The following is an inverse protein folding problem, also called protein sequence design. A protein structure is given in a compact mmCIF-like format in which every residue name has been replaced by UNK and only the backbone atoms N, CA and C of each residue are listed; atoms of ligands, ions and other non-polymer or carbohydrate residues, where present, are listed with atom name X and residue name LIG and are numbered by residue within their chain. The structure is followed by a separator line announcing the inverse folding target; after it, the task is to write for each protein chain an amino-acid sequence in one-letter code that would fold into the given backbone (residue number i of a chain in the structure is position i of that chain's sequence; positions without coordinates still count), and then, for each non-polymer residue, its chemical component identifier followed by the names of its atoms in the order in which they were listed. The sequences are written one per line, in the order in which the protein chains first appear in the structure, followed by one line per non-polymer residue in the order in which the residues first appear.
data_IF_761432768328
#
_entry.id   IF_761432768328
#
_cell.length_a   1.000
_cell.length_b   1.000
_cell.length_c   1.000
_cell.angle_alpha   90.00
_cell.angle_beta   90.00
_cell.angle_gamma   90.00
#
_symmetry.space_group_name_H-M   'P 1'
#
loop_
_entity.id
_entity.type
_entity.pdbx_description
1 polymer ?
#
# COMPACT_ATOMS: atom_id res chain seq x y z
N UNK A 1 10.66 5.69 6.24
CA UNK A 1 9.35 5.31 6.11
C UNK A 1 8.98 4.09 5.37
N UNK A 2 8.43 2.97 5.42
CA UNK A 2 8.55 2.19 4.76
C UNK A 2 7.76 1.78 3.21
N UNK A 3 8.33 1.75 2.28
CA UNK A 3 8.00 1.67 1.00
C UNK A 3 6.83 0.50 0.52
N UNK A 4 7.06 -0.60 1.30
CA UNK A 4 5.87 -1.74 0.75
C UNK A 4 4.49 -1.51 1.58
N UNK A 5 4.50 -0.38 2.57
CA UNK A 5 3.21 -0.50 3.16
C UNK A 5 2.36 -0.25 2.10
N UNK A 6 1.46 -0.94 1.97
CA UNK A 6 -0.08 -1.18 1.09
C UNK A 6 -1.29 -0.58 1.76
N UNK A 7 -1.26 -0.61 3.31
CA UNK A 7 -2.76 -0.90 3.79
C UNK A 7 -2.56 0.73 5.20
N UNK A 8 -3.90 1.16 4.98
CA UNK A 8 -4.18 2.15 6.13
C UNK A 8 -3.73 1.74 7.29
N UNK A 9 -3.82 0.10 7.86
CA UNK A 9 -3.36 -0.66 9.37
C UNK A 9 -2.11 -0.45 9.59
N UNK A 10 -1.34 -1.26 8.14
CA UNK A 10 -0.45 -1.38 8.46
C UNK A 10 0.55 0.10 8.57
N UNK A 11 0.44 1.15 7.71
CA UNK A 11 0.46 2.47 8.15
C UNK A 11 0.37 3.35 9.42
N UNK A 12 -0.89 2.91 10.02
CA UNK A 12 -0.78 3.08 11.72
C UNK A 12 -0.01 2.53 12.35
N UNK A 13 0.10 0.97 12.31
CA UNK A 13 1.24 0.20 12.83
C UNK A 13 2.34 0.63 12.87
N UNK A 14 3.26 1.24 11.94
CA UNK A 14 4.43 1.72 11.71
C UNK A 14 4.25 2.79 12.23
N UNK A 15 3.20 3.84 12.22
CA UNK A 15 3.48 5.04 13.63
C UNK A 15 3.43 4.73 14.37
N UNK A 16 2.61 4.01 15.51
CA UNK A 16 2.70 3.54 16.66
C UNK A 16 3.58 2.89 16.99
N UNK A 17 3.72 1.86 16.45
CA UNK A 17 4.67 0.62 17.36
C UNK A 17 6.01 0.35 16.66
N UNK A 18 6.38 1.07 15.44
CA UNK A 18 7.07 0.71 14.48
C UNK A 18 7.14 -0.53 13.22
N UNK A 19 7.94 -0.26 12.79
CA UNK A 19 8.20 -1.55 11.85
C UNK A 19 9.37 -2.53 11.94
N UNK A 20 9.53 -4.06 12.23
CA UNK A 20 10.28 -4.28 12.02
C UNK A 20 11.24 -4.46 12.92
N UNK A 21 10.99 -4.49 14.18
CA UNK A 21 11.78 -3.74 15.76
C UNK A 21 12.53 -2.47 15.19
N UNK A 22 11.86 -1.85 14.54
CA UNK A 22 12.31 -0.36 14.30
C UNK A 22 11.20 0.70 14.87
N UNK A 23 12.50 1.94 15.66
CA UNK A 23 11.57 2.36 16.34
C UNK A 23 9.70 3.47 15.52
N UNK A 24 8.98 3.43 16.82
CA UNK A 24 7.98 4.46 15.79
C UNK A 24 8.04 5.53 15.67
N UNK A 25 7.41 5.66 14.02
CA UNK A 25 7.35 7.15 13.35
C UNK A 25 7.27 8.03 14.52
N UNK A 26 5.93 7.98 14.75
CA UNK A 26 5.36 9.18 15.73
C UNK A 26 6.94 9.65 16.80
N UNK A 27 7.68 8.85 17.48
CA UNK A 27 8.72 8.65 18.15
C UNK A 27 10.00 10.00 17.72
N UNK A 28 10.13 9.15 16.76
CA UNK A 28 11.12 9.74 15.82
C UNK A 28 11.17 11.40 15.60
N UNK A 29 9.57 11.75 15.34
CA UNK A 29 9.16 12.70 14.69
C UNK A 29 9.62 13.70 15.75
N UNK A 30 8.79 13.02 16.88
CA UNK A 30 9.01 13.91 17.68
C UNK A 30 10.53 14.61 18.96
N UNK A 31 11.10 13.71 18.31
CA UNK A 31 12.61 13.48 18.80
C UNK A 31 13.40 14.79 17.81
N UNK A 32 13.12 14.38 16.74
CA UNK A 32 13.90 14.73 15.84
C UNK A 32 13.11 16.30 14.59
N UNK A 33 11.88 15.93 14.63
CA UNK A 33 11.35 16.42 13.69
C UNK A 33 11.37 15.79 12.21
N UNK A 34 11.31 16.78 11.41
CA UNK A 34 11.57 15.98 9.52
C UNK A 34 13.64 15.46 9.62
N UNK A 35 13.97 15.94 10.52
CA UNK A 35 15.00 15.83 10.06
C UNK A 35 15.89 14.39 10.20
N UNK A 36 15.41 13.40 10.48
CA UNK A 36 15.17 12.19 10.76
C UNK A 36 14.99 11.39 9.17
N UNK A 37 14.19 11.83 8.57
CA UNK A 37 13.83 11.86 7.19
C UNK A 37 15.13 12.46 6.29
N UNK A 38 15.65 11.64 5.14
CA UNK A 38 16.29 11.47 4.48
C UNK A 38 15.77 12.68 3.52
N UNK A 39 16.40 13.26 2.78
CA UNK A 39 15.56 14.36 1.25
C UNK A 39 15.02 13.44 0.41
N UNK A 40 14.85 11.92 -0.01
CA UNK A 40 14.31 11.40 -0.99
C UNK A 40 12.82 10.40 -0.14
N UNK A 41 12.98 10.26 1.15
CA UNK A 41 12.27 9.98 1.92
C UNK A 41 11.06 10.65 2.15
N UNK A 42 11.35 12.06 2.42
CA UNK A 42 10.78 13.07 2.87
C UNK A 42 9.06 13.35 2.72
N UNK A 43 9.53 13.16 1.02
CA UNK A 43 8.07 13.24 0.39
C UNK A 43 7.34 12.40 0.54
N UNK A 44 7.94 11.16 0.53
CA UNK A 44 6.47 10.02 1.01
C UNK A 44 5.72 10.12 3.00
N UNK A 45 6.97 10.51 3.41
CA UNK A 45 6.76 10.82 5.08
C UNK A 45 5.55 12.25 5.12
N UNK A 46 5.54 13.17 4.08
CA UNK A 46 4.79 14.17 4.08
C UNK A 46 3.58 13.27 3.53
N UNK A 47 3.56 12.65 2.63
CA UNK A 47 2.08 12.58 2.26
C UNK A 47 1.18 11.34 3.05
N UNK A 48 2.22 10.33 3.99
CA UNK A 48 1.70 9.28 4.71
C UNK A 48 1.25 10.28 6.19
N UNK A 49 1.71 11.09 6.62
CA UNK A 49 1.48 11.93 7.79
C UNK A 49 -0.38 12.79 7.55
N UNK A 50 -0.25 13.30 6.13
CA UNK A 50 -2.10 13.45 5.76
C UNK A 50 -2.75 12.13 6.15
N UNK A 51 -2.63 11.35 6.04
CA UNK A 51 -3.29 9.96 5.89
C UNK A 51 -3.56 9.59 7.68
N UNK A 52 -2.28 10.01 8.30
CA UNK A 52 -2.38 10.30 9.53
C UNK A 52 -3.17 10.91 10.48
N UNK A 53 -2.89 11.99 9.92
CA UNK A 53 -3.69 12.97 10.48
C UNK A 53 -5.31 13.26 10.37
N UNK A 54 -5.49 12.56 9.21
CA UNK A 54 -7.06 12.78 8.74
C UNK A 54 -7.55 10.82 9.82
N UNK A 55 -6.26 9.78 9.80
CA UNK A 55 -7.11 9.10 10.74
C UNK A 55 -7.58 9.59 11.93
N UNK A 56 -6.62 10.70 12.68
CA UNK A 56 -6.41 10.99 13.97
C UNK A 56 -7.68 11.82 14.05
N UNK A 57 -8.19 12.82 13.24
CA UNK A 57 -8.98 13.82 13.19
C UNK A 57 -10.60 12.70 12.92
N UNK A 58 -10.83 12.27 12.46
CA UNK A 58 -11.89 10.68 12.33
C UNK A 58 -11.75 10.27 13.81
N UNK A 59 -11.17 9.80 14.55
CA UNK A 59 -10.99 9.20 15.34
C UNK A 59 -11.16 10.11 17.00
N UNK A 60 -11.12 11.16 16.87
CA UNK A 60 -11.59 12.46 17.85
C UNK A 60 -12.75 13.29 17.40
N UNK A 61 -13.01 13.20 16.09
CA UNK A 61 -14.28 12.97 15.58
C UNK A 61 -15.51 11.74 16.11
N UNK A 62 -15.10 10.93 16.48
CA UNK A 62 -15.96 9.32 17.19
C UNK A 62 -16.17 10.26 18.04
N UNK A 63 -14.60 10.22 19.13
CA UNK A 63 -14.74 10.36 20.47
C UNK A 63 -15.61 11.32 21.12
N UNK A 64 -15.27 12.49 19.99
CA UNK A 64 -16.25 13.66 20.61
C UNK A 64 -17.77 13.39 20.63
N UNK A 65 -18.47 12.57 19.86
CA UNK A 65 -19.47 12.06 19.30
C UNK A 65 -20.58 11.27 19.72
N UNK A 66 -19.48 10.21 20.43
CA UNK A 66 -19.94 8.83 20.85
C UNK A 66 -19.00 8.50 21.63
N UNK A 67 -19.48 8.01 22.89
CA UNK A 67 -18.69 7.63 24.20
C UNK A 67 -17.81 5.78 23.85
N UNK A 68 -16.88 6.05 22.93
CA UNK A 68 -16.14 4.68 22.92
C UNK A 68 -14.72 4.80 23.10
N UNK A 69 -14.47 3.73 23.74
CA UNK A 69 -12.68 3.46 23.56
C UNK A 69 -11.39 4.34 23.10
N UNK A 70 -10.43 5.09 23.17
CA UNK A 70 -9.82 5.74 21.98
C UNK A 70 -9.34 4.76 21.21
N UNK A 71 -8.55 3.20 21.93
CA UNK A 71 -8.31 2.39 20.60
C UNK A 71 -9.57 2.22 19.74
N UNK A 72 -10.73 1.84 20.04
CA UNK A 72 -11.60 1.23 19.43
C UNK A 72 -12.37 2.60 18.37
N UNK A 73 -11.74 3.81 18.66
CA UNK A 73 -12.33 5.24 17.76
C UNK A 73 -10.82 5.10 16.62
N UNK A 74 -10.17 4.45 16.73
CA UNK A 74 -8.78 4.33 16.00
C UNK A 74 -8.62 3.46 15.63
N UNK A 75 -9.30 2.18 15.57
CA UNK A 75 -9.51 1.38 14.78
C UNK A 75 -10.68 1.30 13.90
N UNK A 76 -11.58 1.94 14.32
CA UNK A 76 -13.24 2.55 13.14
C UNK A 76 -12.49 3.21 12.21
N UNK A 77 -11.69 4.20 12.84
CA UNK A 77 -10.96 5.56 11.78
C UNK A 77 -10.20 4.39 10.66
N UNK A 78 -9.51 4.11 11.02
CA UNK A 78 -8.37 3.27 9.92
C UNK A 78 -9.19 2.06 9.43
N UNK A 79 -10.25 1.92 9.96
CA UNK A 79 -11.39 0.69 8.63
C UNK A 79 -12.10 1.46 8.17
N UNK A 80 -12.87 2.82 8.00
CA UNK A 80 -13.92 3.89 7.42
C UNK A 80 -12.86 4.53 6.34
N UNK A 81 -10.92 4.89 6.88
CA UNK A 81 -10.65 5.86 6.27
C UNK A 81 -9.98 4.24 4.73
N UNK A 82 -9.47 3.26 5.32
CA UNK A 82 -8.68 2.24 4.00
C UNK A 82 -10.29 2.04 3.42
N UNK A 83 -11.91 1.83 3.96
CA UNK A 83 -12.78 1.36 3.11
C UNK A 83 -13.24 2.41 1.94
N UNK A 84 -13.25 3.67 2.38
CA UNK A 84 -12.72 4.91 1.37
C UNK A 84 -12.11 4.50 0.18
N UNK A 85 -10.83 4.45 0.40
CA UNK A 85 -9.85 4.23 -0.67
C UNK A 85 -10.10 2.76 -1.27
N UNK A 86 -10.73 1.78 -0.78
CA UNK A 86 -10.77 0.18 -1.46
C UNK A 86 -12.16 0.80 -2.01
N UNK A 87 -13.33 1.13 -1.68
CA UNK A 87 -14.44 1.41 -2.82
C UNK A 87 -14.29 1.87 -3.99
N UNK A 88 -13.17 2.76 -4.09
CA UNK A 88 -12.99 3.70 -5.34
C UNK A 88 -11.61 3.19 -6.01
N UNK A 89 -11.20 1.64 -5.35
CA UNK A 89 -9.82 1.29 -5.78
C UNK A 89 -8.66 2.34 -5.73
N UNK A 90 -8.28 3.00 -4.72
CA UNK A 90 -7.23 3.91 -4.89
C UNK A 90 -6.18 4.01 -4.29
N UNK A 91 -5.21 4.26 -4.24
CA UNK A 91 -3.75 4.34 -3.83
C UNK A 91 -3.50 5.11 -2.58
N UNK A 92 -2.98 4.57 -1.76
CA UNK A 92 -2.28 5.32 -0.64
C UNK A 92 -1.96 7.00 -1.35
N UNK A 93 -1.62 7.30 -1.97
CA UNK A 93 -0.81 8.00 -2.43
C UNK A 93 -2.29 9.44 -3.01
N UNK A 94 -3.42 8.51 -3.84
CA UNK A 94 -4.24 9.24 -3.52
C UNK A 94 -4.88 9.68 -2.70
N UNK A 95 -5.05 9.09 -1.74
CA UNK A 95 -5.47 9.47 -0.39
C UNK A 95 -4.97 10.52 -0.31
N UNK A 96 -3.70 10.61 0.16
CA UNK A 96 -2.71 11.42 0.79
C UNK A 96 -2.85 13.09 -0.05
N UNK A 97 -3.60 12.84 -1.24
CA UNK A 97 -3.37 14.21 -2.05
C UNK A 97 -5.56 14.46 -1.74
N UNK A 98 -5.91 13.74 -1.20
CA UNK A 98 -7.34 13.86 -1.40
C UNK A 98 -8.02 13.74 0.27
N UNK A 99 -7.07 13.85 0.98
CA UNK A 99 -7.54 13.71 2.15
C UNK A 99 -9.14 14.39 2.97
N UNK A 100 -9.53 15.80 2.69
CA UNK A 100 -10.33 16.44 2.58
C UNK A 100 -11.61 15.98 1.64
N UNK A 101 -11.41 15.31 0.66
CA UNK A 101 -12.71 14.32 -0.27
C UNK A 101 -12.93 13.68 0.77
N UNK A 102 -11.83 12.41 0.94
CA UNK A 102 -12.53 11.19 2.27
C UNK A 102 -12.39 12.09 3.44
N UNK A 103 -12.33 13.09 4.06
CA UNK A 103 -13.21 13.34 4.90
C UNK A 103 -14.70 13.72 4.91
N UNK A 104 -14.88 14.55 3.71
CA UNK A 104 -16.42 14.81 3.48
C UNK A 104 -17.04 13.25 3.32
N UNK A 105 -16.56 11.73 2.45
CA UNK A 105 -17.38 11.06 1.92
C UNK A 105 -17.47 10.48 3.66
N UNK A 106 -16.40 10.25 4.75
CA UNK A 106 -16.28 9.89 5.81
C UNK A 106 -17.52 10.39 6.73
N UNK A 107 -17.76 11.88 6.79
CA UNK A 107 -18.97 12.44 7.40
C UNK A 107 -19.76 12.44 6.68
N UNK A 108 -20.42 11.96 5.24
CA UNK A 108 -21.35 11.92 4.42
C UNK A 108 -22.34 10.25 5.28
N UNK A 109 -21.15 9.31 5.18
CA UNK A 109 -21.61 8.00 5.31
C UNK A 109 -22.03 7.50 7.12
N UNK A 110 -21.33 8.68 8.11
CA UNK A 110 -22.38 8.72 9.30
C UNK A 110 -23.66 9.34 9.39
N UNK A 111 -24.31 9.80 8.33
CA UNK A 111 -25.43 10.32 8.14
C UNK A 111 -26.25 9.45 7.38
N UNK A 112 -25.84 7.93 7.22
CA UNK A 112 -26.85 6.79 6.30
C UNK A 112 -26.56 6.05 6.85
N UNK A 113 -27.32 5.48 7.64
CA UNK A 113 -27.65 4.03 8.18
C UNK A 113 -28.44 3.47 7.26
N UNK A 114 -27.50 2.71 6.47
CA UNK A 114 -27.71 1.48 5.45
C UNK A 114 -27.99 2.24 4.14
N UNK A 115 -26.23 1.39 3.80
CA UNK A 115 -26.75 0.33 2.31
C UNK A 115 -25.42 -0.02 1.96
N UNK A 116 -25.01 -1.40 2.97
CA UNK A 116 -24.73 -2.32 2.06
C UNK A 116 -25.47 -2.98 0.80
N UNK A 117 -25.15 -2.57 -0.50
CA UNK A 117 -25.09 -3.34 -1.41
C UNK A 117 -24.78 -2.57 -2.62
N UNK A 118 -23.55 -3.28 -3.35
CA UNK A 118 -23.48 -3.70 -4.60
C UNK A 118 -22.47 -4.33 -5.34
N UNK A 119 -22.54 -6.18 -4.69
CA UNK A 119 -21.74 -7.05 -5.04
C UNK A 119 -22.74 -6.81 -6.79
N UNK A 120 -21.78 -6.84 -8.24
CA UNK A 120 -21.85 -7.56 -9.05
C UNK A 120 -21.21 -8.37 -9.64
N UNK A 121 -21.93 -9.61 -9.93
CA UNK A 121 -21.21 -11.20 -10.31
C UNK A 121 -20.90 -11.49 -11.01
N UNK A 122 -19.10 -12.08 -10.54
CA UNK A 122 -17.91 -12.36 -11.41
C UNK A 122 -18.65 -13.55 -12.56
N UNK A 123 -18.52 -12.75 -13.75
CA UNK A 123 -19.14 -14.36 -14.65
C UNK A 123 -17.90 -15.32 -14.44
N UNK A 124 -19.01 -16.56 -14.42
CA UNK A 124 -18.08 -17.77 -14.40
C UNK A 124 -17.94 -17.75 -15.39
N UNK A 125 -16.94 -18.34 -16.25
CA UNK A 125 -16.45 -18.79 -17.52
C UNK A 125 -15.80 -20.18 -17.07
N UNK A 126 -17.13 -21.37 -16.55
CA UNK A 126 -16.75 -22.68 -17.43
C UNK A 126 -17.07 -22.98 -18.18
N UNK A 127 -16.16 -23.31 -19.31
CA UNK A 127 -15.75 -24.13 -19.76
C UNK A 127 -16.27 -25.28 -20.35
N UNK A 128 -16.13 -26.32 -21.43
CA UNK A 128 -15.01 -26.81 -22.36
C UNK A 128 -15.55 -27.53 -23.52
N UNK A 129 -14.67 -27.71 -24.96
CA UNK A 129 -14.54 -28.93 -25.78
C UNK A 129 -14.11 -28.68 -26.78
N UNK A 130 -12.94 -29.91 -26.29
CA UNK A 130 -11.48 -30.42 -27.08
C UNK A 130 -12.52 -31.60 -28.00
N UNK A 131 -12.18 -32.18 -29.42
CA UNK A 131 -11.73 -33.50 -29.33
C UNK A 131 -10.33 -32.89 -30.48
N UNK A 132 -8.84 -33.66 -30.16
CA UNK A 132 -8.64 -35.18 -30.79
C UNK A 132 -7.69 -34.89 -32.59
N UNK A 133 -6.54 -34.89 -33.01
CA UNK A 133 -5.87 -35.88 -32.80
C UNK A 133 -4.44 -35.66 -33.41
N UNK A 134 -3.35 -36.11 -33.23
CA UNK A 134 -1.73 -35.96 -33.23
C UNK A 134 -1.43 -36.97 -34.57
N UNK A 135 0.10 -37.08 -34.77
CA UNK A 135 1.26 -36.23 -34.68
C UNK A 135 1.84 -36.87 -36.34
N UNK A 136 2.36 -35.88 -36.91
CA UNK A 136 4.27 -36.50 -37.02
C UNK A 136 5.26 -35.59 -37.70
N UNK A 137 6.42 -35.69 -37.01
CA UNK A 137 7.81 -35.80 -37.27
C UNK A 137 8.74 -34.62 -37.87
N UNK A 138 9.27 -34.07 -36.65
CA UNK A 138 11.17 -34.03 -37.24
C UNK A 138 11.31 -33.04 -38.32
N UNK A 139 12.50 -31.99 -37.85
CA UNK A 139 13.74 -32.10 -38.31
C UNK A 139 14.43 -31.36 -37.57
N UNK A 140 15.57 -31.67 -36.64
CA UNK A 140 16.39 -31.34 -36.62
C UNK A 140 17.50 -29.87 -37.02
N UNK A 141 18.14 -29.28 -36.37
CA UNK A 141 18.62 -27.94 -37.01
C UNK A 141 19.94 -28.20 -35.78
N UNK A 142 20.67 -28.59 -35.43
CA UNK A 142 21.95 -28.24 -34.72
C UNK A 142 22.69 -26.64 -35.42
N UNK A 143 23.37 -25.75 -34.54
CA UNK A 143 24.07 -25.72 -34.79
C UNK A 143 25.09 -24.87 -33.10
N UNK A 144 26.43 -25.33 -33.55
CA UNK A 144 27.20 -25.26 -32.44
C UNK A 144 27.89 -23.89 -32.65
N UNK A 145 28.86 -23.61 -31.00
CA UNK A 145 30.37 -23.46 -31.35
C UNK A 145 30.15 -21.93 -32.20
N UNK A 146 31.09 -20.88 -31.60
CA UNK A 146 32.25 -21.29 -30.71
C UNK A 146 32.59 -19.53 -29.56
N UNK A 147 33.64 -19.84 -28.45
CA UNK A 147 34.00 -18.92 -27.40
C UNK A 147 35.37 -17.67 -28.22
N UNK A 148 35.05 -16.63 -27.80
CA UNK A 148 36.19 -15.82 -27.53
C UNK A 148 36.47 -14.78 -26.51
N UNK A 149 37.47 -15.61 -25.73
CA UNK A 149 37.91 -14.41 -24.45
C UNK A 149 38.80 -13.38 -25.18
N UNK A 150 38.66 -12.22 -24.88
CA UNK A 150 40.02 -11.59 -24.78
C UNK A 150 39.96 -10.34 -23.41
N UNK A 151 40.79 -11.31 -22.38
CA UNK A 151 41.36 -10.15 -21.45
C UNK A 151 42.71 -9.79 -21.36
N UNK A 152 43.37 -9.26 -21.97
CA UNK A 152 44.67 -8.72 -22.00
C UNK A 152 44.88 -7.78 -21.05
N UNK A 153 45.34 -7.80 -19.99
CA UNK A 153 45.67 -6.87 -18.88
C UNK A 153 47.36 -7.28 -18.90
N UNK A 154 48.30 -6.52 -18.81
CA UNK A 154 49.41 -6.34 -19.15
C UNK A 154 50.79 -6.88 -17.53
N UNK A 155 51.34 -7.77 -17.55
CA UNK A 155 52.16 -7.74 -16.44
C UNK A 155 53.03 -6.90 -16.35
N UNK A 156 53.69 -6.69 -15.14
CA UNK A 156 54.71 -6.39 -14.23
C UNK A 156 55.73 -5.67 -14.14
N UNK A 157 56.43 -5.25 -13.19
CA UNK A 157 57.78 -4.40 -12.89
C UNK A 157 57.78 -3.56 -12.87
N UNK A 158 58.29 -2.34 -12.17
CA UNK A 158 59.17 -2.35 -10.85
C UNK A 158 58.63 -1.68 -9.58
#
# INVERSE_FOLDING_TARGET
MSRSIVSVRELWNEWEHGLSGGRPVKELEKQHGARWCTNGERRFFNRRRKIIDLVTTTADKMLSREAIARSAAIDAAVTRVNAVRTAHRKSLNWLSLNAETAARQLGADVAAPGKTSRTKPSTINLGITTPALPPTSTTAGSNSTVATSQTEGPARSL
#
